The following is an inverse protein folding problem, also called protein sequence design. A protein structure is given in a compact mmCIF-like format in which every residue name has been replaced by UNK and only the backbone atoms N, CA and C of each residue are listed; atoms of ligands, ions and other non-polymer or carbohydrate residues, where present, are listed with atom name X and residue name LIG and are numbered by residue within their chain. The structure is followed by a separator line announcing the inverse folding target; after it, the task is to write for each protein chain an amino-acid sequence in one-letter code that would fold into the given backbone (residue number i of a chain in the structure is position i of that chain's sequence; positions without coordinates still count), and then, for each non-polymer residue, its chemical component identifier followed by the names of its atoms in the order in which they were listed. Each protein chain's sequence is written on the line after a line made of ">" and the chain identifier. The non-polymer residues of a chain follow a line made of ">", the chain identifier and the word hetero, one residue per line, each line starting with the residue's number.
data_IF_759497585651
#
_entry.id   IF_759497585651
#
_cell.length_a   1.000
_cell.length_b   1.000
_cell.length_c   1.000
_cell.angle_alpha   90.00
_cell.angle_beta   90.00
_cell.angle_gamma   90.00
#
_symmetry.space_group_name_H-M   'P 1'
#
loop_
_entity.id
_entity.type
_entity.pdbx_description
1 polymer ?
#
# COMPACT_ATOMS: atom_id res chain seq x y z
N UNK A 1 13.14 40.51 -5.38
CA UNK A 1 12.81 39.80 -5.40
C UNK A 1 11.50 39.90 -4.53
N UNK A 2 10.04 39.92 -5.69
CA UNK A 2 9.02 39.68 -5.20
C UNK A 2 8.43 38.64 -4.39
N UNK A 3 8.25 39.27 -3.15
CA UNK A 3 6.99 38.32 -2.09
C UNK A 3 5.68 37.65 -2.29
N UNK A 4 5.00 36.69 -2.50
CA UNK A 4 4.05 37.24 -2.97
C UNK A 4 3.33 36.35 -1.67
N UNK A 5 2.64 36.71 -0.88
CA UNK A 5 1.75 35.53 0.72
C UNK A 5 0.69 34.77 0.10
N UNK A 6 0.98 33.65 -0.05
CA UNK A 6 0.34 32.23 -0.01
C UNK A 6 -0.25 32.12 1.01
N UNK A 7 -1.26 32.62 0.87
CA UNK A 7 -2.48 31.66 1.83
C UNK A 7 -3.54 30.94 1.30
N UNK A 8 -3.24 30.12 2.46
CA UNK A 8 -4.35 28.44 1.94
C UNK A 8 -5.37 28.47 2.97
N UNK A 9 -6.51 28.20 1.90
CA UNK A 9 -7.80 28.49 2.81
C UNK A 9 -8.18 26.76 2.92
N UNK A 10 -8.36 26.43 3.73
CA UNK A 10 -9.10 24.93 4.09
C UNK A 10 -10.85 24.94 4.14
N UNK A 11 -11.23 24.03 3.09
CA UNK A 11 -12.98 23.69 3.62
C UNK A 11 -12.86 22.61 4.57
N UNK A 12 -13.73 22.92 5.51
CA UNK A 12 -14.33 22.13 6.29
C UNK A 12 -15.04 21.46 5.76
N UNK A 13 -15.17 20.12 6.73
CA UNK A 13 -16.20 19.31 6.02
C UNK A 13 -17.92 19.47 6.65
N UNK A 14 -18.43 20.59 6.82
CA UNK A 14 -19.51 20.44 7.23
C UNK A 14 -20.22 21.80 7.04
N UNK A 15 -19.99 22.55 5.63
CA UNK A 15 -20.83 23.59 5.13
C UNK A 15 -22.16 23.20 4.46
N UNK A 16 -23.25 23.85 5.34
CA UNK A 16 -24.45 23.40 4.81
C UNK A 16 -24.70 24.24 3.37
N UNK A 17 -25.38 23.00 2.47
CA UNK A 17 -25.78 24.05 1.06
C UNK A 17 -27.30 24.36 1.15
N UNK A 18 -27.61 25.63 1.60
CA UNK A 18 -29.19 26.08 1.72
C UNK A 18 -28.89 26.20 0.28
N UNK A 19 -30.38 25.61 -0.61
CA UNK A 19 -30.95 25.77 -2.04
C UNK A 19 -32.50 26.78 -1.79
N UNK A 20 -31.98 28.22 -2.38
CA UNK A 20 -32.89 28.92 -2.58
C UNK A 20 -33.31 28.73 -4.28
N UNK A 21 -34.37 28.47 -3.97
CA UNK A 21 -34.85 28.32 -5.15
C UNK A 21 -35.84 29.73 -5.39
N UNK A 22 -35.49 30.51 -6.64
CA UNK A 22 -36.35 31.71 -6.83
C UNK A 22 -37.36 31.20 -8.50
N UNK A 23 -38.37 31.41 -8.23
CA UNK A 23 -39.30 31.18 -9.66
C UNK A 23 -39.39 32.46 -10.61
N UNK A 24 -38.01 32.35 -11.03
CA UNK A 24 -38.00 33.54 -12.18
C UNK A 24 -37.60 32.92 -13.71
N UNK A 25 -37.86 32.99 -14.94
CA UNK A 25 -37.37 32.41 -15.89
C UNK A 25 -35.89 33.35 -16.10
N UNK A 26 -34.69 33.37 -15.94
CA UNK A 26 -33.70 33.81 -15.94
C UNK A 26 -32.60 32.63 -15.58
N UNK A 27 -31.25 32.68 -15.93
CA UNK A 27 -30.33 31.73 -16.20
C UNK A 27 -29.49 31.47 -14.49
N UNK A 28 -29.98 30.64 -14.05
CA UNK A 28 -29.48 30.14 -12.62
C UNK A 28 -28.20 30.76 -12.53
N UNK A 29 -28.12 31.73 -11.25
CA UNK A 29 -27.07 32.19 -10.52
C UNK A 29 -26.86 31.24 -8.79
N UNK A 30 -25.93 30.51 -9.52
CA UNK A 30 -25.64 29.79 -7.82
C UNK A 30 -24.72 30.53 -6.86
N UNK A 31 -25.18 31.67 -5.79
CA UNK A 31 -24.07 32.34 -5.00
C UNK A 31 -24.07 31.52 -3.76
N UNK A 32 -22.64 31.16 -3.66
CA UNK A 32 -22.18 30.60 -2.30
C UNK A 32 -21.14 31.38 -1.96
N UNK A 33 -21.88 31.72 -0.64
CA UNK A 33 -21.31 32.60 0.39
C UNK A 33 -20.43 31.85 1.57
N UNK A 34 -18.96 31.80 1.82
CA UNK A 34 -17.87 31.38 2.45
C UNK A 34 -17.50 32.28 3.62
N UNK A 35 -17.84 31.80 5.26
CA UNK A 35 -17.58 32.65 6.12
C UNK A 35 -15.84 31.93 5.84
N UNK A 36 -14.61 32.52 6.21
CA UNK A 36 -13.17 32.50 6.12
C UNK A 36 -12.06 32.96 7.57
N UNK A 37 -11.58 31.58 8.07
CA UNK A 37 -11.13 31.61 8.91
C UNK A 37 -9.64 31.33 7.98
N UNK A 38 -8.58 31.91 8.25
CA UNK A 38 -7.43 32.25 8.11
C UNK A 38 -6.64 31.68 9.64
N UNK A 39 -5.46 30.62 8.80
CA UNK A 39 -4.46 30.29 9.76
C UNK A 39 -3.07 30.31 9.81
N UNK A 40 -2.57 31.42 10.20
CA UNK A 40 -1.18 31.52 9.96
C UNK A 40 0.08 30.56 9.99
N UNK A 41 0.67 29.69 9.44
CA UNK A 41 1.58 28.60 10.12
C UNK A 41 2.82 29.04 9.22
N UNK A 42 4.25 29.04 9.65
CA UNK A 42 5.13 29.14 8.99
C UNK A 42 6.17 28.29 8.08
N UNK A 43 6.45 29.34 7.03
CA UNK A 43 6.91 28.59 5.81
C UNK A 43 7.83 27.11 5.62
N UNK A 44 8.19 26.97 6.26
CA UNK A 44 9.27 25.64 6.12
C UNK A 44 8.70 24.54 6.36
N UNK A 45 7.47 24.51 6.92
CA UNK A 45 6.54 23.37 6.60
C UNK A 45 5.44 22.80 5.58
N UNK A 46 5.65 23.89 4.73
CA UNK A 46 4.47 24.02 4.45
C UNK A 46 4.50 22.65 2.92
N UNK A 47 5.97 22.84 2.42
CA UNK A 47 6.33 22.29 0.74
C UNK A 47 6.43 20.52 1.17
N UNK A 48 6.25 20.05 2.60
CA UNK A 48 6.31 18.89 2.42
C UNK A 48 4.83 17.66 2.34
N UNK A 49 3.69 18.84 3.01
CA UNK A 49 2.44 18.61 3.40
C UNK A 49 1.45 18.70 2.19
N UNK A 50 2.02 19.63 0.72
CA UNK A 50 0.97 20.35 -0.39
C UNK A 50 1.61 18.59 -1.08
N UNK A 51 2.78 18.63 -1.35
CA UNK A 51 2.87 17.57 -2.34
C UNK A 51 2.32 15.75 -2.19
N UNK A 52 2.01 15.96 -0.62
CA UNK A 52 1.84 14.52 -0.32
C UNK A 52 0.46 14.36 -0.42
N UNK A 53 -0.95 15.52 0.15
CA UNK A 53 -2.28 15.69 -0.11
C UNK A 53 -2.84 15.57 -2.08
N UNK A 54 -2.26 16.64 -2.71
CA UNK A 54 -2.55 17.00 -4.15
C UNK A 54 -2.14 15.21 -4.15
N UNK A 55 -1.62 15.12 -4.37
CA UNK A 55 -1.55 13.20 -4.97
C UNK A 55 -2.92 12.62 -4.55
N UNK A 56 -3.32 12.57 -3.44
CA UNK A 56 -3.99 11.47 -3.10
C UNK A 56 -5.59 11.80 -3.00
N UNK A 57 -5.44 13.08 -3.92
CA UNK A 57 -7.15 13.92 -3.76
C UNK A 57 -7.50 13.88 -5.27
N UNK A 58 -6.43 14.15 -6.63
CA UNK A 58 -6.87 13.58 -7.82
C UNK A 58 -7.01 12.35 -8.17
N UNK A 59 -6.72 11.25 -7.15
CA UNK A 59 -6.57 9.67 -7.61
C UNK A 59 -8.14 9.66 -7.81
N UNK A 60 -9.03 9.93 -6.42
CA UNK A 60 -10.45 9.39 -6.01
C UNK A 60 -10.91 10.18 -7.13
N UNK A 61 -11.48 11.22 -7.67
CA UNK A 61 -12.18 12.06 -8.32
C UNK A 61 -12.55 11.49 -9.70
N UNK A 62 -11.67 10.79 -10.46
CA UNK A 62 -12.11 10.06 -12.06
C UNK A 62 -13.24 9.13 -11.95
N UNK A 63 -13.46 8.50 -10.92
CA UNK A 63 -14.99 8.03 -10.93
C UNK A 63 -16.08 8.81 -11.31
N UNK A 64 -16.10 9.71 -12.00
CA UNK A 64 -17.39 10.21 -12.56
C UNK A 64 -18.37 9.53 -13.51
N UNK A 65 -18.62 8.98 -13.04
CA UNK A 65 -20.19 8.79 -13.85
C UNK A 65 -20.77 9.55 -14.36
N UNK A 66 -20.74 9.36 -15.69
CA UNK A 66 -21.26 10.07 -16.79
C UNK A 66 -22.87 9.62 -16.50
N UNK A 67 -23.55 10.52 -15.71
CA UNK A 67 -25.25 10.26 -15.88
C UNK A 67 -25.66 11.02 -17.08
N UNK A 68 -26.09 10.55 -17.91
CA UNK A 68 -26.36 10.92 -19.42
C UNK A 68 -28.17 11.29 -18.82
N UNK A 69 -28.76 12.51 -18.64
CA UNK A 69 -29.64 12.74 -18.27
C UNK A 69 -30.97 13.22 -19.75
N UNK A 70 -30.82 12.07 -20.29
CA UNK A 70 -31.92 12.45 -21.43
C UNK A 70 -32.83 10.97 -21.50
N UNK A 71 -33.81 10.97 -20.84
CA UNK A 71 -35.26 10.24 -21.32
C UNK A 71 -36.02 11.03 -20.23
N UNK A 72 -36.80 12.26 -20.80
CA UNK A 72 -38.23 12.76 -20.05
C UNK A 72 -39.24 12.39 -20.50
N UNK A 73 -39.46 11.17 -20.36
CA UNK A 73 -40.77 10.14 -20.28
C UNK A 73 -41.60 10.37 -18.95
N UNK A 74 -42.77 10.99 -18.80
CA UNK A 74 -43.37 11.46 -17.69
C UNK A 74 -44.51 9.83 -17.53
N UNK A 75 -44.38 9.39 -17.84
CA UNK A 75 -45.91 8.07 -17.59
C UNK A 75 -45.01 6.86 -16.62
N UNK A 76 -45.35 6.73 -15.49
CA UNK A 76 -45.61 5.24 -14.70
C UNK A 76 -45.37 6.00 -13.18
N UNK A 77 -46.23 6.60 -12.54
CA UNK A 77 -45.94 6.59 -10.96
C UNK A 77 -47.19 5.13 -10.94
N UNK A 78 -46.09 4.21 -10.75
CA UNK A 78 -46.87 3.07 -9.65
C UNK A 78 -46.13 1.43 -9.98
N UNK A 79 -44.84 1.36 -10.05
CA UNK A 79 -44.58 0.43 -9.69
C UNK A 79 -42.91 0.06 -8.76
N UNK A 80 -43.64 0.09 -7.20
CA UNK A 80 -42.38 -0.15 -7.09
C UNK A 80 -42.40 -1.89 -7.10
N UNK A 81 -41.31 -2.25 -7.88
CA UNK A 81 -41.33 -3.59 -7.99
C UNK A 81 -40.17 -3.85 -6.80
N UNK A 82 -40.84 -4.76 -5.78
CA UNK A 82 -40.02 -5.79 -5.32
C UNK A 82 -38.88 -6.24 -6.12
N UNK A 83 -37.59 -5.91 -5.62
CA UNK A 83 -36.31 -6.59 -6.30
C UNK A 83 -36.15 -7.59 -5.19
N UNK A 84 -36.70 -9.15 -6.06
CA UNK A 84 -37.10 -9.94 -5.79
C UNK A 84 -35.35 -10.31 -5.35
N UNK A 85 -34.77 -11.29 -4.23
CA UNK A 85 -33.31 -11.09 -3.88
C UNK A 85 -32.49 -12.26 -5.10
N UNK A 86 -33.21 -12.57 -5.12
CA UNK A 86 -32.48 -13.73 -6.56
C UNK A 86 -31.45 -12.76 -7.30
N UNK A 87 -32.06 -11.33 -7.96
CA UNK A 87 -31.08 -10.47 -8.91
C UNK A 87 -29.77 -10.13 -7.71
N UNK A 88 -29.66 -10.01 -6.69
CA UNK A 88 -28.53 -9.55 -5.82
C UNK A 88 -27.27 -10.37 -5.46
N UNK A 89 -27.76 -11.53 -5.72
CA UNK A 89 -27.06 -13.04 -5.48
C UNK A 89 -26.19 -13.14 -7.09
N UNK A 90 -26.59 -12.94 -8.32
CA UNK A 90 -26.51 -13.11 -9.35
C UNK A 90 -25.36 -12.00 -9.98
N UNK A 91 -25.16 -10.43 -9.00
CA UNK A 91 -24.44 -9.34 -9.41
C UNK A 91 -23.12 -9.82 -8.41
N UNK A 92 -23.29 -10.31 -7.53
CA UNK A 92 -22.49 -11.11 -6.54
C UNK A 92 -21.01 -11.77 -7.05
N UNK A 93 -22.04 -13.33 -7.47
CA UNK A 93 -21.25 -13.82 -7.84
C UNK A 93 -20.36 -13.40 -9.67
N UNK A 94 -20.45 -13.07 -10.29
CA UNK A 94 -20.21 -12.27 -11.23
C UNK A 94 -18.95 -11.37 -10.94
N UNK A 95 -19.18 -10.40 -10.43
CA UNK A 95 -17.77 -9.73 -9.45
C UNK A 95 -16.65 -10.98 -9.09
N UNK A 96 -17.16 -11.79 -8.08
CA UNK A 96 -16.28 -12.27 -7.69
C UNK A 96 -14.95 -13.51 -8.69
N UNK A 97 -16.67 -13.80 -9.77
CA UNK A 97 -15.55 -14.41 -10.67
C UNK A 97 -14.92 -13.95 -11.64
N UNK A 98 -14.82 -12.61 -12.06
CA UNK A 98 -14.27 -11.37 -12.78
C UNK A 98 -13.28 -11.37 -12.01
N UNK A 99 -13.21 -11.00 -10.73
CA UNK A 99 -12.12 -10.85 -10.34
C UNK A 99 -10.99 -11.97 -9.93
N UNK A 100 -11.18 -13.03 -10.36
CA UNK A 100 -10.47 -14.28 -9.92
C UNK A 100 -10.35 -14.77 -11.49
N UNK A 101 -10.61 -14.43 -12.52
CA UNK A 101 -10.32 -14.52 -13.91
C UNK A 101 -9.25 -13.47 -13.99
N UNK A 102 -9.06 -12.32 -13.17
CA UNK A 102 -8.01 -11.17 -13.58
C UNK A 102 -6.83 -11.49 -12.44
N UNK A 103 -7.07 -12.29 -11.12
CA UNK A 103 -5.88 -12.96 -10.98
C UNK A 103 -4.89 -13.93 -11.47
N UNK A 104 -5.27 -14.76 -12.57
CA UNK A 104 -4.34 -15.38 -13.78
C UNK A 104 -3.47 -14.67 -14.24
N UNK A 105 -3.50 -13.72 -14.26
CA UNK A 105 -2.36 -12.86 -15.24
C UNK A 105 -1.12 -12.21 -13.61
N UNK A 106 -1.49 -13.08 -12.42
CA UNK A 106 -0.40 -12.45 -11.55
C UNK A 106 0.60 -13.34 -10.59
N UNK A 107 1.93 -13.35 -11.11
CA UNK A 107 2.47 -14.35 -11.39
C UNK A 107 3.73 -13.92 -9.46
N UNK A 108 3.50 -12.96 -9.28
CA UNK A 108 4.37 -12.52 -7.92
C UNK A 108 3.89 -13.69 -6.47
N UNK A 109 4.74 -13.84 -5.96
CA UNK A 109 4.29 -14.74 -4.34
C UNK A 109 3.18 -13.89 -3.66
N UNK A 110 2.50 -15.02 -3.45
CA UNK A 110 1.10 -14.72 -2.35
C UNK A 110 0.51 -15.58 -1.60
N UNK A 111 -0.16 -15.79 -1.14
CA UNK A 111 -0.85 -16.59 0.10
C UNK A 111 0.19 -17.02 1.13
N UNK A 112 0.25 -18.37 1.34
CA UNK A 112 1.62 -18.67 2.09
C UNK A 112 2.46 -18.85 1.69
N UNK A 113 3.10 -19.17 0.81
CA UNK A 113 4.48 -18.75 0.58
C UNK A 113 5.56 -17.36 0.64
N UNK A 114 4.21 -16.18 -0.09
CA UNK A 114 4.36 -14.97 -0.54
C UNK A 114 4.88 -14.62 1.33
N UNK A 115 3.56 -14.83 2.35
CA UNK A 115 3.83 -14.20 3.89
C UNK A 115 5.00 -15.23 4.14
N UNK A 116 5.30 -16.48 4.11
CA UNK A 116 7.19 -16.87 4.48
C UNK A 116 8.04 -15.86 4.25
N UNK A 117 8.06 -15.66 2.76
CA UNK A 117 8.48 -14.66 1.85
C UNK A 117 9.10 -13.35 2.73
N UNK A 118 8.11 -12.60 2.78
CA UNK A 118 8.43 -11.49 3.64
C UNK A 118 8.33 -11.58 4.92
N UNK A 119 7.78 -12.69 5.91
CA UNK A 119 8.60 -12.78 6.89
C UNK A 119 10.34 -13.10 7.29
N UNK A 120 10.36 -14.02 6.42
CA UNK A 120 11.63 -13.98 6.16
C UNK A 120 12.80 -13.05 6.00
N UNK A 121 12.20 -12.00 4.53
CA UNK A 121 12.93 -11.06 3.79
C UNK A 121 13.10 -9.69 5.32
N UNK A 122 11.90 -9.76 6.23
CA UNK A 122 11.97 -8.57 7.05
C UNK A 122 12.53 -8.81 8.12
N UNK A 123 12.86 -10.46 8.63
CA UNK A 123 13.98 -10.91 9.44
C UNK A 123 15.27 -10.73 9.23
N UNK A 124 15.49 -11.08 7.70
CA UNK A 124 17.12 -10.67 7.69
C UNK A 124 17.29 -9.30 7.73
N UNK A 125 16.23 -8.34 7.47
CA UNK A 125 16.75 -6.76 7.15
C UNK A 125 16.24 -6.51 8.56
N UNK A 126 15.74 -6.70 9.62
CA UNK A 126 16.12 -6.30 11.23
C UNK A 126 16.96 -6.34 11.25
N UNK A 127 18.07 -8.18 11.19
CA UNK A 127 19.26 -8.26 11.78
C UNK A 127 20.45 -7.68 10.94
N UNK A 128 20.12 -7.34 9.55
CA UNK A 128 21.37 -6.44 9.07
C UNK A 128 21.34 -4.78 9.37
N UNK A 129 20.08 -4.31 10.10
CA UNK A 129 20.05 -3.56 10.32
C UNK A 129 20.71 -3.02 11.98
N UNK A 130 20.98 -4.04 12.66
CA UNK A 130 21.41 -4.44 13.71
C UNK A 130 22.96 -4.88 13.59
N UNK A 131 23.59 -5.16 12.44
CA UNK A 131 25.04 -5.33 11.78
C UNK A 131 25.25 -6.86 12.20
N UNK A 132 24.30 -7.51 12.34
CA UNK A 132 24.43 -9.02 12.83
C UNK A 132 23.85 -9.89 11.91
N UNK A 133 24.37 -11.17 11.12
CA UNK A 133 23.94 -12.12 10.75
C UNK A 133 22.60 -12.87 10.95
N UNK A 134 21.83 -12.59 10.35
CA UNK A 134 20.95 -13.30 10.56
C UNK A 134 20.36 -14.68 11.21
N UNK A 135 22.02 -15.75 11.02
CA UNK A 135 21.66 -16.98 11.08
C UNK A 135 21.85 -17.44 12.16
N UNK A 136 23.49 -16.57 13.38
CA UNK A 136 24.11 -17.35 14.30
C UNK A 136 24.46 -15.83 14.98
N UNK A 137 23.94 -14.62 15.17
CA UNK A 137 24.20 -13.75 15.90
C UNK A 137 25.90 -13.16 15.69
N UNK A 138 26.36 -13.50 14.59
CA UNK A 138 27.79 -13.57 13.66
C UNK A 138 27.75 -12.26 13.34
N UNK A 139 29.15 -11.55 13.15
CA UNK A 139 29.15 -10.53 12.25
C UNK A 139 29.47 -10.96 11.07
N UNK A 140 28.29 -10.25 10.04
CA UNK A 140 29.21 -10.35 8.27
C UNK A 140 30.20 -10.52 8.06
N UNK A 141 30.54 -11.59 7.90
CA UNK A 141 31.98 -11.96 7.17
C UNK A 141 31.74 -11.54 5.64
N UNK A 142 30.98 -11.56 5.09
CA UNK A 142 31.66 -11.80 3.58
C UNK A 142 30.64 -10.49 2.84
N UNK A 143 30.58 -9.25 3.40
CA UNK A 143 30.23 -7.76 2.96
C UNK A 143 30.60 -7.32 1.32
N UNK A 144 31.64 -7.86 0.83
CA UNK A 144 31.84 -7.92 -0.94
C UNK A 144 30.72 -8.62 -2.11
N UNK A 145 30.38 -9.77 -1.14
CA UNK A 145 29.43 -10.80 -1.78
C UNK A 145 28.27 -10.53 -1.68
N UNK A 146 28.12 -10.10 -0.03
CA UNK A 146 26.63 -10.19 0.19
C UNK A 146 26.66 -8.35 -1.02
N UNK A 147 27.22 -7.49 -0.96
CA UNK A 147 26.80 -6.31 -2.06
C UNK A 147 27.02 -6.34 -3.24
N UNK A 148 27.31 -7.30 -3.91
CA UNK A 148 26.86 -8.30 -5.11
C UNK A 148 25.91 -8.60 -5.50
N UNK A 149 25.38 -9.53 -4.22
CA UNK A 149 24.27 -10.19 -4.30
C UNK A 149 23.32 -8.97 -4.10
N UNK A 150 23.03 -8.54 -3.51
CA UNK A 150 22.25 -7.11 -3.23
C UNK A 150 21.97 -6.53 -4.02
N UNK A 151 23.16 -6.26 -5.10
CA UNK A 151 22.77 -5.13 -6.34
C UNK A 151 22.42 -5.94 -7.43
N UNK A 152 22.29 -7.93 -7.13
CA UNK A 152 21.60 -8.24 -8.21
C UNK A 152 19.92 -8.51 -7.46
N UNK A 153 19.98 -8.39 -6.55
CA UNK A 153 18.78 -7.88 -5.97
C UNK A 153 17.95 -6.79 -6.57
N UNK A 154 18.64 -5.77 -6.13
CA UNK A 154 18.32 -4.79 -6.52
C UNK A 154 17.63 -4.48 -8.21
N UNK A 155 18.54 -5.30 -9.17
CA UNK A 155 17.90 -5.00 -10.31
C UNK A 155 16.97 -6.48 -10.92
N UNK A 156 16.74 -7.07 -10.13
CA UNK A 156 15.97 -8.77 -10.42
C UNK A 156 14.26 -8.38 -9.65
N UNK A 157 14.28 -7.98 -8.55
CA UNK A 157 13.35 -7.68 -8.02
C UNK A 157 12.46 -7.03 -8.35
N UNK A 158 13.02 -5.43 -8.23
CA UNK A 158 11.77 -4.83 -9.47
C UNK A 158 11.49 -5.33 -10.94
N UNK A 159 12.59 -5.67 -11.52
CA UNK A 159 12.67 -5.93 -13.04
C UNK A 159 11.30 -7.27 -12.92
N UNK A 160 11.28 -7.88 -12.29
CA UNK A 160 10.80 -9.04 -12.01
C UNK A 160 8.95 -8.55 -11.63
N UNK A 161 8.62 -7.55 -10.74
CA UNK A 161 7.41 -6.84 -10.67
C UNK A 161 7.16 -5.92 -11.77
N UNK A 162 8.05 -5.59 -12.09
CA UNK A 162 7.43 -4.74 -13.39
C UNK A 162 6.76 -5.91 -14.37
N UNK A 163 7.72 -6.54 -15.13
CA UNK A 163 7.49 -7.80 -15.96
C UNK A 163 5.66 -8.24 -15.85
N UNK A 164 5.44 -8.47 -14.53
CA UNK A 164 4.62 -8.99 -14.17
C UNK A 164 3.59 -7.70 -14.20
N UNK A 165 3.82 -6.64 -13.81
CA UNK A 165 2.72 -5.44 -13.76
C UNK A 165 2.39 -5.11 -15.72
N UNK A 166 3.28 -5.25 -16.45
CA UNK A 166 3.34 -5.93 -17.76
C UNK A 166 2.29 -6.60 -18.04
N UNK A 167 2.46 -7.95 -17.65
CA UNK A 167 1.31 -9.19 -17.71
C UNK A 167 0.07 -8.47 -17.32
N UNK A 168 -0.20 -7.95 -16.03
CA UNK A 168 -1.52 -7.15 -15.78
C UNK A 168 -1.96 -6.21 -16.00
N UNK A 169 -1.44 -5.45 -17.37
CA UNK A 169 -1.61 -3.85 -17.76
C UNK A 169 -3.41 -3.93 -17.77
N UNK A 170 -4.03 -5.01 -17.93
CA UNK A 170 -5.47 -5.01 -18.13
C UNK A 170 -6.65 -4.48 -16.69
N UNK A 171 -5.88 -5.13 -15.41
CA UNK A 171 -6.33 -4.55 -14.35
C UNK A 171 -5.29 -3.85 -13.57
N UNK A 172 -5.56 -2.42 -13.76
CA UNK A 172 -4.51 -1.64 -13.01
C UNK A 172 -4.56 -2.14 -11.40
N UNK A 173 -5.65 -2.54 -10.81
CA UNK A 173 -5.00 -2.91 -8.46
C UNK A 173 -4.02 -3.29 -8.94
N UNK A 174 -4.07 -4.65 -9.80
CA UNK A 174 -2.71 -5.69 -9.58
C UNK A 174 -1.57 -4.89 -9.89
N UNK A 175 -1.30 -3.77 -11.11
CA UNK A 175 -0.51 -3.25 -11.43
C UNK A 175 0.16 -2.63 -10.02
N UNK A 176 -0.82 -2.26 -9.35
CA UNK A 176 -0.37 -1.21 -8.03
C UNK A 176 0.35 -1.95 -7.06
N UNK A 177 -0.49 -2.92 -6.69
CA UNK A 177 0.15 -4.12 -6.21
C UNK A 177 1.60 -4.95 -6.33
N UNK A 178 1.75 -5.15 -7.62
CA UNK A 178 3.14 -5.10 -8.40
C UNK A 178 4.25 -4.54 -7.95
N UNK A 179 3.77 -3.16 -8.27
CA UNK A 179 4.91 -2.20 -8.23
C UNK A 179 5.04 -1.99 -6.72
N UNK A 180 4.03 -2.01 -5.97
CA UNK A 180 4.65 -1.87 -4.19
C UNK A 180 5.83 -3.28 -4.13
N UNK A 181 5.25 -4.28 -4.44
CA UNK A 181 6.01 -5.80 -4.61
C UNK A 181 7.57 -5.59 -4.68
N UNK A 182 7.63 -4.88 -5.96
CA UNK A 182 8.85 -4.21 -6.79
C UNK A 182 9.49 -3.24 -5.55
N UNK A 183 8.88 -2.31 -5.01
CA UNK A 183 9.60 -1.10 -4.54
C UNK A 183 10.13 -1.95 -2.97
N UNK A 184 9.26 -3.00 -2.31
CA UNK A 184 9.60 -3.78 -0.94
C UNK A 184 11.18 -4.65 -1.62
N UNK A 185 11.03 -5.25 -2.30
CA UNK A 185 11.94 -5.71 -3.27
C UNK A 185 13.43 -4.94 -3.37
N UNK A 186 12.88 -4.47 -3.60
CA UNK A 186 14.27 -2.67 -4.03
C UNK A 186 15.05 -2.24 -2.60
N UNK A 187 13.54 -1.85 -1.28
CA UNK A 187 13.94 -1.67 -0.53
C UNK A 187 14.78 -2.53 0.57
N UNK A 188 14.81 -3.75 0.54
CA UNK A 188 14.93 -4.48 1.50
C UNK A 188 16.86 -5.01 0.82
N UNK A 189 16.57 -5.14 -0.78
CA UNK A 189 17.74 -5.10 -1.53
C UNK A 189 19.15 -3.85 -1.56
N UNK A 190 18.51 -2.87 -1.38
CA UNK A 190 19.16 -1.32 -0.83
C UNK A 190 19.62 -1.06 -0.01
N UNK A 191 19.12 -1.49 1.63
CA UNK A 191 19.13 -1.59 3.07
C UNK A 191 20.35 -2.31 2.52
N UNK A 192 20.04 -3.73 2.16
CA UNK A 192 21.49 -4.87 2.52
C UNK A 192 22.42 -4.43 1.92
N UNK A 193 22.66 -3.23 0.74
CA UNK A 193 23.67 -2.73 0.06
C UNK A 193 24.36 -2.05 0.53
N UNK A 194 23.44 -1.01 0.93
CA UNK A 194 24.13 0.43 1.85
C UNK A 194 25.12 -0.23 3.27
N UNK A 195 23.99 -1.49 4.20
CA UNK A 195 24.81 -1.81 5.12
C UNK A 195 26.23 -2.51 5.15
N UNK A 196 25.68 -3.15 3.82
CA UNK A 196 27.17 -3.96 2.89
C UNK A 196 28.69 -3.25 2.55
N UNK A 197 28.30 -1.78 2.20
CA UNK A 197 28.60 -0.71 2.08
C UNK A 197 29.55 -0.77 3.20
N UNK A 198 28.58 -0.22 3.65
CA UNK A 198 28.97 0.61 5.44
C UNK A 198 30.32 -0.19 5.93
N UNK A 199 30.01 -1.40 6.24
CA UNK A 199 31.14 -2.74 6.75
C UNK A 199 31.96 -2.77 5.55
N UNK A 200 32.18 -2.61 4.46
CA UNK A 200 33.52 -2.26 3.95
C UNK A 200 33.98 -0.64 3.85
N UNK A 201 33.58 -0.57 3.91
CA UNK A 201 34.54 0.82 4.60
C UNK A 201 34.44 1.16 5.97
N UNK A 202 34.45 0.40 6.87
CA UNK A 202 34.85 0.47 8.37
C UNK A 202 33.54 1.99 8.77
N UNK A 203 32.71 1.96 8.56
CA UNK A 203 31.70 3.23 8.51
C UNK A 203 30.60 2.72 9.34
N UNK A 204 30.26 3.54 10.49
CA UNK A 204 28.86 3.30 10.87
C UNK A 204 27.55 3.25 10.07
N UNK A 205 26.50 2.51 10.27
CA UNK A 205 25.62 1.80 9.76
C UNK A 205 23.82 2.94 9.51
N UNK A 206 24.55 3.83 10.21
CA UNK A 206 23.51 4.59 10.55
C UNK A 206 22.14 5.42 9.23
N UNK A 207 22.95 5.40 8.25
CA UNK A 207 22.76 5.59 6.73
C UNK A 207 21.73 4.39 6.31
N UNK A 208 21.70 3.20 6.64
CA UNK A 208 21.18 2.17 6.61
C UNK A 208 19.18 2.03 7.00
N UNK A 209 19.07 3.28 7.84
CA UNK A 209 17.88 2.87 8.55
C UNK A 209 17.21 4.38 7.45
N UNK A 210 18.13 4.69 7.03
CA UNK A 210 17.13 5.85 5.69
C UNK A 210 16.87 5.43 4.63
N UNK A 211 17.42 4.26 4.12
CA UNK A 211 16.54 3.58 3.23
C UNK A 211 15.48 2.58 3.33
N UNK A 212 15.07 2.53 4.70
CA UNK A 212 14.10 1.84 5.44
C UNK A 212 12.61 3.08 5.29
N UNK A 213 13.06 4.38 5.41
CA UNK A 213 12.09 5.54 5.70
C UNK A 213 12.06 5.84 3.88
N UNK A 214 12.04 5.83 2.56
CA UNK A 214 11.84 5.54 1.51
C UNK A 214 10.10 4.49 1.51
N UNK A 215 10.15 3.30 2.12
CA UNK A 215 9.35 2.46 2.15
C UNK A 215 8.00 2.69 2.12
N UNK A 216 7.40 3.85 3.46
CA UNK A 216 6.24 4.27 3.17
C UNK A 216 5.52 5.15 2.22
N UNK A 217 6.18 5.51 1.66
CA UNK A 217 5.47 6.25 0.33
C UNK A 217 5.43 5.14 -0.92
N UNK A 218 5.91 4.09 -0.75
CA UNK A 218 5.41 3.00 -1.33
C UNK A 218 4.03 2.22 -1.38
N UNK A 219 3.92 2.65 0.21
CA UNK A 219 2.71 1.10 0.82
C UNK A 219 1.26 1.63 0.35
N UNK A 220 1.54 3.61 0.68
CA UNK A 220 0.32 4.20 -0.17
C UNK A 220 -0.31 3.60 -1.11
N UNK A 221 0.46 3.40 -2.17
CA UNK A 221 0.14 3.24 -3.54
C UNK A 221 0.11 1.86 -3.82
N UNK A 222 0.42 0.70 -3.00
CA UNK A 222 0.31 -0.66 -2.47
C UNK A 222 -1.50 -1.11 -2.40
N UNK A 223 -1.15 0.15 -1.19
CA UNK A 223 -3.07 0.25 -0.46
C UNK A 223 -3.98 0.42 -1.35
N UNK A 224 -3.48 1.41 -1.96
CA UNK A 224 -4.61 2.14 -3.23
C UNK A 224 -5.21 0.55 -4.20
N UNK A 225 -4.35 0.18 -4.68
CA UNK A 225 -4.68 -1.19 -5.35
C UNK A 225 -5.33 -2.00 -4.59
N UNK A 226 -4.74 -2.47 -3.55
CA UNK A 226 -5.58 -3.57 -2.76
C UNK A 226 -6.98 -3.25 -1.83
N UNK A 227 -6.54 -1.95 -1.86
CA UNK A 227 -8.65 -1.64 -1.10
C UNK A 227 -9.39 -1.60 -2.41
N UNK A 228 -9.19 -1.73 -3.80
CA UNK A 228 -10.09 -2.13 -4.87
C UNK A 228 -10.10 -3.56 -5.21
N UNK A 229 -9.05 -4.22 -4.42
CA UNK A 229 -9.52 -5.95 -4.78
C UNK A 229 -10.23 -6.51 -3.39
N UNK A 230 -9.89 -5.44 -2.45
CA UNK A 230 -10.91 -6.47 -1.31
C UNK A 230 -12.21 -5.89 -1.19
N UNK A 231 -12.73 -4.72 -2.05
CA UNK A 231 -13.80 -3.98 -1.78
C UNK A 231 -14.27 -4.86 -3.23
N UNK A 232 -13.85 -5.63 -4.26
CA UNK A 232 -14.59 -6.19 -5.25
C UNK A 232 -14.38 -7.74 -4.73
N UNK A 233 -13.75 -8.45 -3.83
CA UNK A 233 -13.83 -9.29 -3.08
C UNK A 233 -14.69 -9.76 -1.59
N UNK A 234 -15.27 -8.56 -1.28
CA UNK A 234 -15.99 -8.14 0.00
C UNK A 234 -17.32 -9.33 -0.02
N UNK A 235 -17.83 -9.47 -1.06
CA UNK A 235 -18.74 -10.58 -0.98
C UNK A 235 -18.34 -12.03 -0.69
N UNK A 236 -16.85 -12.30 -0.82
CA UNK A 236 -16.21 -13.58 -0.03
C UNK A 236 -15.80 -13.54 1.03
N UNK A 237 -16.72 -14.59 2.25
CA UNK A 237 -16.21 -14.22 3.24
C UNK A 237 -14.86 -14.63 4.08
N UNK A 238 -14.19 -15.60 2.92
CA UNK A 238 -12.68 -15.70 3.63
C UNK A 238 -12.13 -14.13 3.87
N UNK A 239 -12.47 -13.05 2.66
CA UNK A 239 -11.69 -12.01 3.24
C UNK A 239 -12.19 -11.24 3.75
N UNK A 240 -13.49 -11.16 4.35
CA UNK A 240 -13.88 -10.54 5.66
C UNK A 240 -12.80 -11.26 6.98
N UNK A 241 -12.74 -12.74 7.25
CA UNK A 241 -11.81 -12.91 7.78
C UNK A 241 -10.43 -12.65 7.91
N UNK A 242 -9.58 -12.40 6.49
CA UNK A 242 -8.32 -12.52 6.35
C UNK A 242 -8.51 -10.47 6.66
N UNK A 243 -8.95 -9.63 6.33
CA UNK A 243 -9.38 -8.48 6.63
C UNK A 243 -9.02 -7.97 8.68
N UNK A 244 -9.71 -8.90 8.88
CA UNK A 244 -10.11 -8.82 10.34
C UNK A 244 -9.05 -9.13 10.93
N UNK A 245 -8.52 -10.26 10.61
CA UNK A 245 -7.18 -10.52 10.92
C UNK A 245 -6.11 -9.63 11.15
N UNK A 246 -6.04 -9.21 10.19
CA UNK A 246 -4.99 -8.29 9.57
C UNK A 246 -5.44 -7.20 10.52
N UNK A 247 -6.43 -6.59 10.76
CA UNK A 247 -6.50 -4.90 11.70
C UNK A 247 -6.23 -5.48 12.91
N UNK A 248 -6.69 -7.16 13.80
CA UNK A 248 -6.11 -7.22 14.90
C UNK A 248 -4.76 -7.33 15.10
N UNK A 249 -3.91 -7.96 13.96
CA UNK A 249 -2.43 -8.46 13.94
C UNK A 249 -1.90 -6.77 14.05
N UNK A 250 -2.43 -5.60 13.34
CA UNK A 250 -1.95 -4.42 13.00
C UNK A 250 -1.69 -3.87 14.38
N UNK A 251 -2.97 -3.80 15.38
CA UNK A 251 -3.34 -3.08 15.92
C UNK A 251 -2.13 -3.31 17.29
N UNK A 252 -2.02 -5.14 17.31
CA UNK A 252 -1.31 -5.81 18.17
C UNK A 252 0.85 -5.54 17.85
N UNK A 253 0.55 -5.46 16.88
CA UNK A 253 2.16 -4.93 16.04
C UNK A 253 2.40 -3.56 16.71
N UNK A 254 1.44 -2.78 16.57
CA UNK A 254 1.58 -1.13 16.96
C UNK A 254 1.71 -1.25 18.15
N UNK A 255 1.46 -1.21 19.10
CA UNK A 255 0.84 -1.34 20.35
C UNK A 255 2.24 -2.39 21.37
N UNK A 256 2.37 -3.70 20.54
CA UNK A 256 3.50 -4.14 20.99
C UNK A 256 4.89 -3.49 20.85
N UNK A 257 5.02 -3.08 19.97
CA UNK A 257 5.78 -1.87 19.37
C UNK A 257 6.86 -0.74 20.27
N UNK A 258 5.33 0.05 20.81
CA UNK A 258 5.67 0.71 22.23
C UNK A 258 5.99 0.27 22.99
N UNK A 259 5.41 -1.00 23.58
CA UNK A 259 5.75 -2.10 24.72
C UNK A 259 7.43 -2.27 25.02
N UNK A 260 8.08 -2.49 23.91
CA UNK A 260 9.09 -2.89 23.73
C UNK A 260 10.34 -1.58 23.50
N UNK A 261 9.91 -0.51 22.49
CA UNK A 261 11.12 0.18 22.52
C UNK A 261 10.20 1.80 23.53
N UNK A 262 9.18 2.03 24.22
CA UNK A 262 8.71 3.71 24.35
C UNK A 262 8.87 3.30 26.24
N UNK A 263 10.24 3.12 26.88
CA UNK A 263 10.19 3.45 28.44
C UNK A 263 11.21 4.45 28.78
N UNK A 264 11.81 4.89 27.92
CA UNK A 264 13.04 5.66 28.29
C UNK A 264 12.56 6.82 29.05
N UNK A 265 11.67 7.67 28.87
CA UNK A 265 11.39 8.74 28.72
C UNK A 265 9.88 9.51 29.06
N UNK A 266 9.66 8.64 29.95
CA UNK A 266 7.74 8.90 30.38
C UNK A 266 7.30 10.62 30.19
N UNK A 267 6.49 11.19 29.91
CA UNK A 267 6.13 12.93 29.38
C UNK A 267 6.65 13.50 28.62
N UNK A 268 7.77 13.17 27.94
CA UNK A 268 7.93 14.13 26.77
C UNK A 268 6.99 13.71 25.27
N UNK A 269 6.05 14.56 25.01
CA UNK A 269 5.07 14.56 24.14
C UNK A 269 5.24 14.60 22.58
N UNK A 270 7.02 15.30 22.42
CA UNK A 270 7.87 15.12 21.06
C UNK A 270 8.32 13.59 21.13
N UNK A 271 9.22 13.55 22.00
CA UNK A 271 9.16 11.68 21.55
C UNK A 271 8.31 10.69 21.74
N UNK A 272 6.97 10.98 22.69
CA UNK A 272 6.25 9.79 22.28
C UNK A 272 5.42 10.33 21.11
N UNK A 273 5.25 10.83 20.69
CA UNK A 273 4.71 11.22 18.81
C UNK A 273 5.83 10.39 18.05
N UNK A 274 7.02 10.69 18.30
CA UNK A 274 8.04 9.83 17.23
C UNK A 274 8.18 8.56 17.24
N UNK A 275 7.87 7.56 18.58
CA UNK A 275 7.51 6.15 18.96
C UNK A 275 6.39 5.56 18.10
N UNK A 276 5.26 6.45 18.69
CA UNK A 276 3.80 5.97 18.04
C UNK A 276 4.31 5.96 16.15
N UNK A 277 4.69 6.98 16.29
CA UNK A 277 4.98 7.22 14.45
C UNK A 277 5.64 5.93 13.89
N UNK A 278 7.02 5.89 14.76
CA UNK A 278 7.99 4.54 14.03
C UNK A 278 6.59 3.68 14.42
N UNK A 279 6.18 2.97 15.83
CA UNK A 279 5.52 1.81 15.75
C UNK A 279 4.32 1.41 14.79
N UNK A 280 3.56 2.73 14.42
CA UNK A 280 2.65 2.73 13.23
C UNK A 280 2.90 2.13 12.11
N UNK A 281 4.47 3.24 11.60
CA UNK A 281 5.03 2.80 10.02
C UNK A 281 5.07 1.57 10.21
N UNK A 282 6.01 0.99 11.19
CA UNK A 282 6.83 -0.21 11.29
C UNK A 282 5.49 -1.81 10.99
N UNK A 283 4.17 -0.93 11.54
CA UNK A 283 3.35 -2.21 11.78
C UNK A 283 2.56 -2.41 10.16
N UNK A 284 2.28 -0.98 9.80
CA UNK A 284 1.98 -0.62 8.52
C UNK A 284 3.26 -1.82 7.57
N UNK A 285 4.63 -1.61 7.62
CA UNK A 285 5.41 -2.60 7.14
C UNK A 285 5.33 -4.15 7.07
N UNK A 286 5.60 -4.31 8.67
CA UNK A 286 5.61 -5.58 8.62
C UNK A 286 3.99 -6.16 8.16
N UNK A 287 3.34 -5.92 8.96
CA UNK A 287 1.79 -5.95 8.73
C UNK A 287 1.06 -6.27 7.58
N UNK A 288 1.55 -4.98 6.40
CA UNK A 288 1.18 -4.66 5.19
C UNK A 288 1.80 -5.57 3.83
N UNK A 289 2.70 -5.96 4.27
CA UNK A 289 3.30 -6.96 3.36
C UNK A 289 2.71 -8.32 3.36
N UNK A 290 1.93 -8.85 5.09
CA UNK A 290 1.47 -9.98 4.86
C UNK A 290 -0.05 -10.34 4.81
N UNK A 291 -0.74 -9.00 4.71
CA UNK A 291 -2.21 -8.64 4.65
C UNK A 291 -2.33 -8.85 3.39
N UNK A 292 -1.35 -8.48 2.53
CA UNK A 292 -1.43 -8.12 0.88
C UNK A 292 -1.83 -9.78 0.44
N UNK A 293 -0.48 -10.67 0.83
CA UNK A 293 -0.68 -11.66 0.28
C UNK A 293 -1.76 -12.94 0.92
N UNK A 294 -2.59 -12.63 2.01
CA UNK A 294 -3.35 -13.24 2.06
C UNK A 294 -4.81 -13.06 1.17
N UNK A 295 -4.93 -11.61 0.97
CA UNK A 295 -6.12 -11.24 0.29
C UNK A 295 -6.02 -11.24 -0.96
N UNK A 296 -4.73 -11.65 -1.81
CA UNK A 296 -4.69 -11.86 -2.94
C UNK A 296 -4.46 -13.16 -2.88
N UNK A 297 -4.29 -14.46 -2.21
CA UNK A 297 -4.49 -15.62 -1.77
C UNK A 297 -6.34 -15.78 -2.01
N UNK A 298 -6.63 -14.78 -1.16
CA UNK A 298 -8.31 -15.27 -1.40
C UNK A 298 -8.68 -14.60 -2.57
N UNK A 299 -8.33 -13.56 -3.19
CA UNK A 299 -8.77 -12.85 -4.52
C UNK A 299 -8.54 -14.09 -5.57
N UNK A 300 -7.12 -15.10 -5.82
CA UNK A 300 -7.31 -16.39 -6.53
C UNK A 300 -7.00 -17.23 -6.13
N UNK A 301 -8.13 -17.30 -5.19
CA UNK A 301 -9.02 -18.64 -4.40
C UNK A 301 -7.58 -19.74 -4.14
N UNK A 302 -6.77 -19.32 -3.78
CA UNK A 302 -5.22 -20.03 -3.68
C UNK A 302 -4.66 -19.43 -2.93
N UNK A 303 -4.90 -19.84 -1.40
CA UNK A 303 -4.60 -19.99 -0.05
C UNK A 303 -3.26 -20.41 -0.05
N UNK A 304 -2.57 -21.43 -0.27
CA UNK A 304 -0.96 -21.63 -0.10
C UNK A 304 -0.16 -20.75 -1.00
N UNK A 305 -0.84 -19.70 -2.84
CA UNK A 305 0.06 -19.14 -3.30
C UNK A 305 1.38 -19.98 -3.83
N UNK A 306 1.14 -21.68 -4.40
CA UNK A 306 1.84 -22.31 -5.01
C UNK A 306 0.74 -21.87 -6.37
N UNK A 307 1.33 -21.41 -7.66
CA UNK A 307 1.21 -21.48 -9.05
C UNK A 307 0.24 -22.64 -9.67
N UNK A 308 -1.38 -22.50 -10.15
CA UNK A 308 -1.88 -23.71 -10.51
C UNK A 308 -1.62 -23.71 -11.93
N UNK A 309 -0.79 -24.04 -12.33
CA UNK A 309 -0.84 -24.27 -13.93
C UNK A 309 0.88 -24.98 -14.29
N UNK A 310 1.02 -25.47 -15.52
CA UNK A 310 2.05 -26.40 -15.97
C UNK A 310 2.55 -25.22 -16.61
N UNK A 311 2.65 -23.65 -16.64
CA UNK A 311 3.74 -22.48 -17.23
C UNK A 311 4.50 -21.98 -16.39
N UNK A 312 5.63 -22.28 -17.46
CA UNK A 312 6.77 -22.42 -17.19
C UNK A 312 7.24 -20.86 -16.71
N UNK A 313 6.90 -19.74 -17.16
CA UNK A 313 6.90 -18.36 -17.26
C UNK A 313 6.46 -18.27 -15.95
N UNK A 314 5.41 -18.47 -15.53
CA UNK A 314 4.91 -18.09 -14.36
C UNK A 314 5.68 -18.58 -12.77
N UNK A 315 6.00 -19.87 -13.24
CA UNK A 315 7.23 -20.37 -12.07
C UNK A 315 8.18 -19.99 -11.70
N UNK A 316 9.24 -19.68 -13.35
CA UNK A 316 10.07 -19.12 -13.17
C UNK A 316 10.18 -17.60 -12.67
N UNK A 317 9.11 -17.01 -13.04
CA UNK A 317 8.78 -15.52 -12.34
C UNK A 317 8.80 -15.12 -11.24
N UNK A 318 8.23 -16.56 -10.28
CA UNK A 318 7.97 -16.72 -9.27
C UNK A 318 8.98 -17.28 -8.78
N UNK A 319 9.79 -17.89 -8.77
CA UNK A 319 11.11 -18.58 -8.27
C UNK A 319 12.22 -17.67 -8.32
N UNK A 320 12.32 -16.92 -9.49
CA UNK A 320 13.41 -15.65 -9.59
C UNK A 320 12.91 -14.74 -8.77
N UNK A 321 11.54 -14.08 -8.12
CA UNK A 321 11.33 -13.30 -7.49
C UNK A 321 11.73 -13.68 -5.75
N UNK A 322 10.97 -15.00 -5.19
CA UNK A 322 11.65 -15.46 -4.08
C UNK A 322 13.25 -14.95 -3.84
N UNK A 323 13.79 -15.66 -4.77
CA UNK A 323 15.39 -15.92 -4.33
C UNK A 323 15.37 -14.30 -4.58
N UNK A 324 15.32 -13.60 -4.93
CA UNK A 324 15.59 -12.12 -5.75
C UNK A 324 15.24 -11.15 -4.37
N UNK A 325 14.16 -11.61 -3.64
CA UNK A 325 13.58 -10.77 -2.52
C UNK A 325 14.58 -11.74 -1.12
N UNK A 326 14.86 -12.70 -1.01
CA UNK A 326 15.39 -13.18 -0.21
C UNK A 326 16.65 -13.61 -0.36
N UNK A 327 17.46 -12.70 -1.22
CA UNK A 327 19.00 -11.91 -1.42
C UNK A 327 19.81 -12.07 0.19
N UNK A 328 19.09 -10.60 0.87
CA UNK A 328 20.04 -10.43 1.80
C UNK A 328 19.51 -11.50 3.33
N UNK A 329 18.93 -13.27 3.18
CA UNK A 329 19.52 -14.02 4.15
C UNK A 329 20.32 -14.76 3.20
N UNK A 330 21.08 -14.53 2.40
CA UNK A 330 22.45 -15.47 2.08
C UNK A 330 23.23 -14.41 2.53
N UNK A 331 22.93 -13.40 3.38
CA UNK A 331 23.75 -12.67 3.76
C UNK A 331 24.80 -13.30 5.33
N UNK A 332 24.71 -14.89 5.64
CA UNK A 332 25.34 -15.89 6.72
C UNK A 332 27.18 -15.20 6.58
#
# INVERSE_FOLDING_TARGET
>A
MISFPLSLCVLLPNSTIRYITNRSPSPFQILVTHERHCLDLPQSRIQYLLLAQIQFVQSSRLAFSVFNPEISDPVAAGQFRTMNNTTIAVSLDTQISSLHEHMQCFALPYGGIGFVMHNLANWALFYLVCDESPWRNEPIKHAKINFYFAFLGVLGGPGIAIYNAIRCKDYWPLILVSLWKGAFALTTNAASMVSSWALIKNHENDDAIYGIFLYPLTIVIGLAGLGVVMEQGWGDYRMKIVCSIGIVAFVAVMVGMRAFIGRELPGDLAQECVEWTGGLLTSFWVIGGMLFDWVLAVAANNLSGVPRGGDFDVIATYAFYIVATLIPLGNA
#
